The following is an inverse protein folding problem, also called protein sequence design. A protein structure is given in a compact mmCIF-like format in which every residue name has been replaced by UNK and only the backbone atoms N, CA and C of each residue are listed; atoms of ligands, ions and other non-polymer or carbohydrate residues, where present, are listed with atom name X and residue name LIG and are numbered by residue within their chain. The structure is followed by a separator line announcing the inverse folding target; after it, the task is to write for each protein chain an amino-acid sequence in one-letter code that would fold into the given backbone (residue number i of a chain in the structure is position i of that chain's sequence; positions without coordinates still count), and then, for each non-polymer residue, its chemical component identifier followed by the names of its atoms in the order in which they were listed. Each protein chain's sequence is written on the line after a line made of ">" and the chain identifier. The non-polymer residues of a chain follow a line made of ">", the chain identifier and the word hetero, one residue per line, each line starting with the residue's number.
data_IF_145690276735
#
_entry.id   IF_145690276735
#
_cell.length_a   1.000
_cell.length_b   1.000
_cell.length_c   1.000
_cell.angle_alpha   90.00
_cell.angle_beta   90.00
_cell.angle_gamma   90.00
#
_symmetry.space_group_name_H-M   'P 1'
#
loop_
_entity.id
_entity.type
_entity.pdbx_description
1 polymer ?
#
# COMPACT_ATOMS: atom_id res chain seq x y z
N UNK A 1 2.41 23.88 -22.51
CA UNK A 1 2.53 22.86 -22.69
C UNK A 1 3.74 22.04 -21.86
N UNK A 2 3.85 21.45 -20.45
CA UNK A 2 4.90 21.29 -20.08
C UNK A 2 5.40 20.17 -20.45
N UNK A 3 7.19 19.87 -21.06
CA UNK A 3 7.00 18.22 -21.54
C UNK A 3 6.85 17.57 -20.39
N UNK A 4 6.19 16.60 -20.64
CA UNK A 4 5.80 15.28 -20.07
C UNK A 4 7.73 14.61 -19.61
N UNK A 5 8.27 14.49 -18.52
CA UNK A 5 9.11 13.51 -18.95
C UNK A 5 8.98 12.00 -18.77
N UNK A 6 9.13 11.34 -19.95
CA UNK A 6 9.22 10.20 -19.71
C UNK A 6 10.11 9.38 -18.91
N UNK A 7 9.11 8.18 -18.18
CA UNK A 7 9.84 7.62 -17.46
C UNK A 7 11.15 7.02 -18.37
N UNK A 8 12.27 7.02 -18.04
CA UNK A 8 13.01 6.16 -18.84
C UNK A 8 12.60 4.54 -18.73
N UNK A 9 13.11 4.10 -20.18
CA UNK A 9 12.77 2.72 -19.91
C UNK A 9 14.01 1.82 -19.22
N UNK A 10 13.27 1.30 -18.23
CA UNK A 10 14.39 0.81 -17.22
C UNK A 10 14.49 1.65 -15.84
N UNK A 11 13.64 2.87 -15.47
CA UNK A 11 13.33 2.91 -14.25
C UNK A 11 12.80 1.88 -13.03
N UNK A 12 13.86 1.77 -12.46
CA UNK A 12 14.30 0.71 -11.72
C UNK A 12 13.31 0.77 -10.46
N UNK A 13 12.09 -0.30 -10.64
CA UNK A 13 11.23 -0.67 -9.97
C UNK A 13 11.31 -2.10 -9.56
N UNK A 14 11.54 -2.65 -8.65
CA UNK A 14 12.01 -3.84 -7.62
C UNK A 14 10.82 -3.84 -6.84
N UNK A 15 10.34 -5.13 -7.04
CA UNK A 15 8.92 -5.73 -5.74
C UNK A 15 10.38 -5.88 -4.54
N UNK A 16 9.64 -5.58 -3.73
CA UNK A 16 10.17 -5.97 -2.04
C UNK A 16 9.17 -6.76 -1.69
N UNK A 17 10.11 -7.82 -0.87
CA UNK A 17 8.72 -9.14 -0.01
C UNK A 17 9.02 -9.26 1.14
N UNK A 18 8.60 -9.28 1.94
CA UNK A 18 8.66 -10.01 3.37
C UNK A 18 8.11 -11.65 3.18
N UNK A 19 8.56 -12.61 3.84
CA UNK A 19 8.40 -13.77 3.94
C UNK A 19 8.51 -14.36 5.14
N UNK A 20 7.28 -15.21 5.66
CA UNK A 20 7.99 -15.63 7.36
C UNK A 20 8.90 -16.75 6.80
N UNK A 21 9.72 -17.27 8.15
CA UNK A 21 10.54 -17.93 8.07
C UNK A 21 9.54 -19.37 7.94
N UNK A 22 8.52 -19.50 8.27
CA UNK A 22 7.70 -20.89 8.46
C UNK A 22 7.17 -20.85 6.76
N UNK A 23 7.47 -20.16 5.49
CA UNK A 23 7.32 -20.87 4.30
C UNK A 23 8.22 -21.46 3.61
N UNK A 24 7.59 -22.32 3.08
CA UNK A 24 8.87 -23.31 2.42
C UNK A 24 9.35 -23.30 1.11
N UNK A 25 8.81 -21.41 0.93
CA UNK A 25 9.63 -21.09 -0.58
C UNK A 25 10.21 -19.87 0.14
N UNK A 26 11.19 -19.58 -1.42
CA UNK A 26 11.64 -17.96 -1.15
C UNK A 26 11.35 -17.50 -2.01
N UNK A 27 11.99 -15.96 -2.25
CA UNK A 27 12.10 -14.86 -3.10
C UNK A 27 13.25 -14.86 -3.66
N UNK A 28 13.13 -14.29 -5.12
CA UNK A 28 14.53 -13.71 -5.56
C UNK A 28 13.93 -12.14 -5.42
N UNK A 29 13.03 -11.49 -4.77
CA UNK A 29 13.02 -9.93 -5.06
C UNK A 29 13.46 -9.76 -3.46
N UNK A 30 14.18 -8.17 -3.46
CA UNK A 30 14.31 -7.32 -2.11
C UNK A 30 13.65 -7.77 -0.96
N UNK A 31 14.39 -8.35 -0.07
CA UNK A 31 13.26 -8.45 1.28
C UNK A 31 13.23 -6.74 1.42
N UNK A 32 12.15 -6.59 2.38
CA UNK A 32 11.83 -5.37 2.91
C UNK A 32 12.66 -5.01 4.41
N UNK A 33 13.34 -5.79 4.56
CA UNK A 33 14.42 -5.52 5.69
C UNK A 33 15.68 -5.00 4.82
N UNK A 34 16.35 -5.40 3.39
CA UNK A 34 16.87 -5.25 2.40
C UNK A 34 16.68 -3.53 2.11
N UNK A 35 15.59 -3.48 1.39
CA UNK A 35 14.72 -2.28 0.77
C UNK A 35 15.03 -1.15 1.78
N UNK A 36 14.88 -1.19 3.01
CA UNK A 36 15.00 -0.65 4.58
C UNK A 36 15.60 0.10 4.55
N UNK A 37 16.68 -0.94 4.90
CA UNK A 37 18.53 -1.11 4.96
C UNK A 37 18.91 0.23 4.02
N UNK A 38 18.73 -0.42 2.76
CA UNK A 38 19.28 0.45 1.44
C UNK A 38 18.67 1.59 1.56
N UNK A 39 17.81 2.36 2.03
CA UNK A 39 17.15 3.31 2.01
C UNK A 39 17.80 4.08 2.82
N UNK A 40 17.98 3.67 4.16
CA UNK A 40 18.49 4.16 5.57
C UNK A 40 20.20 4.46 4.65
N UNK A 41 20.85 3.68 4.41
CA UNK A 41 22.00 3.11 4.07
C UNK A 41 22.53 4.89 3.14
N UNK A 42 21.89 5.02 2.06
CA UNK A 42 22.32 5.67 1.00
C UNK A 42 21.18 7.39 1.09
N UNK A 43 20.68 7.26 2.60
CA UNK A 43 20.31 8.70 2.78
C UNK A 43 21.23 9.31 3.19
N UNK A 44 21.76 10.83 2.36
CA UNK A 44 22.34 11.67 2.67
C UNK A 44 21.52 13.55 3.94
N UNK A 45 20.53 13.22 2.93
CA UNK A 45 19.73 14.62 3.65
C UNK A 45 18.34 14.58 4.61
N UNK A 46 17.69 13.33 4.14
CA UNK A 46 16.40 13.28 4.86
C UNK A 46 15.93 12.07 4.37
N UNK A 47 15.20 11.26 5.85
CA UNK A 47 14.36 10.13 5.36
C UNK A 47 12.87 10.55 6.10
N UNK A 48 11.78 10.79 5.42
CA UNK A 48 10.61 10.61 5.71
C UNK A 48 9.49 9.38 5.54
N UNK A 49 9.06 9.00 6.53
CA UNK A 49 8.48 7.54 6.93
C UNK A 49 7.01 7.77 6.92
N UNK A 50 5.95 7.38 6.21
CA UNK A 50 4.66 7.17 6.64
C UNK A 50 4.64 5.87 6.47
N UNK A 51 3.61 5.36 7.74
CA UNK A 51 3.80 3.94 8.48
C UNK A 51 2.47 4.13 9.50
N UNK A 52 1.50 3.11 8.89
CA UNK A 52 -0.05 3.11 10.01
C UNK A 52 0.56 2.61 11.20
N UNK A 53 1.59 1.29 11.36
CA UNK A 53 2.31 1.87 12.56
C UNK A 53 3.66 1.82 13.03
N UNK A 54 3.87 1.86 13.52
CA UNK A 54 5.60 2.32 14.35
C UNK A 54 5.75 1.57 15.65
N UNK A 55 6.40 -0.10 15.42
CA UNK A 55 6.85 -0.54 16.03
C UNK A 55 7.82 -1.68 15.94
N UNK A 56 8.99 -0.88 15.90
CA UNK A 56 10.56 -1.65 15.34
C UNK A 56 10.80 -3.18 16.17
N UNK A 57 10.86 -2.44 17.67
CA UNK A 57 11.55 -3.42 18.54
C UNK A 57 11.09 -5.04 18.61
N UNK A 58 10.03 -5.17 18.16
CA UNK A 58 9.89 -6.36 18.25
C UNK A 58 10.02 -7.47 17.53
N UNK A 59 11.28 -7.54 16.84
CA UNK A 59 12.00 -8.24 16.39
C UNK A 59 13.60 -7.58 16.25
N UNK A 60 14.13 -8.87 15.82
CA UNK A 60 15.34 -8.56 15.75
C UNK A 60 15.65 -7.70 14.78
N UNK A 61 15.28 -7.95 13.66
CA UNK A 61 15.37 -7.45 12.18
C UNK A 61 14.82 -5.52 12.44
N UNK A 62 13.89 -5.89 12.99
CA UNK A 62 12.92 -4.63 13.30
C UNK A 62 13.94 -3.36 14.35
N UNK A 63 14.86 -4.06 15.46
CA UNK A 63 15.42 -3.43 15.85
C UNK A 63 17.09 -3.12 14.99
N UNK A 64 17.41 -3.71 14.51
CA UNK A 64 18.54 -3.26 13.71
C UNK A 64 18.09 -2.42 12.71
N UNK A 65 17.25 -2.06 11.84
CA UNK A 65 16.38 -1.40 10.93
C UNK A 65 16.99 0.44 11.80
N UNK A 66 15.70 -0.12 13.05
CA UNK A 66 15.84 0.87 13.90
C UNK A 66 16.77 1.98 14.56
N UNK A 67 17.97 0.73 14.84
CA UNK A 67 19.54 1.37 15.01
C UNK A 67 20.32 1.62 14.05
N UNK A 68 19.74 1.64 13.31
CA UNK A 68 20.19 2.20 11.97
C UNK A 68 19.78 3.61 11.53
N UNK A 69 18.85 3.57 12.00
CA UNK A 69 18.19 4.33 11.58
C UNK A 69 18.07 5.30 12.66
N UNK A 70 18.83 5.52 13.87
CA UNK A 70 19.19 6.30 14.77
C UNK A 70 21.28 6.19 15.14
N UNK A 71 21.07 5.46 13.96
CA UNK A 71 23.08 5.93 13.46
C UNK A 71 22.69 6.32 12.48
N UNK A 72 22.07 6.50 11.81
CA UNK A 72 22.16 7.72 10.60
C UNK A 72 21.44 8.72 11.01
N UNK A 73 20.77 8.82 11.74
CA UNK A 73 20.70 10.11 12.61
C UNK A 73 21.23 10.72 13.30
N UNK A 74 22.12 9.69 13.72
CA UNK A 74 22.71 10.82 14.59
C UNK A 74 24.10 10.93 14.30
N UNK A 75 24.51 10.64 12.50
CA UNK A 75 26.13 10.31 12.06
C UNK A 75 25.05 11.88 11.08
N UNK A 76 24.28 11.73 10.70
CA UNK A 76 23.68 13.01 9.10
C UNK A 76 22.94 13.79 10.36
N UNK A 77 23.29 14.64 10.77
CA UNK A 77 22.38 15.39 11.64
C UNK A 77 21.15 16.37 10.75
N UNK A 78 21.00 16.04 9.93
CA UNK A 78 19.75 16.51 9.58
C UNK A 78 18.73 15.10 8.40
N UNK A 79 19.12 14.34 9.65
CA UNK A 79 17.84 13.62 9.45
C UNK A 79 16.75 14.03 10.06
N UNK A 80 15.72 13.99 9.32
CA UNK A 80 14.36 14.43 9.61
C UNK A 80 13.89 13.60 9.77
N UNK A 81 13.56 13.09 10.08
CA UNK A 81 13.06 11.56 10.09
C UNK A 81 11.59 12.10 10.62
N UNK A 82 10.70 12.10 10.55
CA UNK A 82 9.71 12.47 10.28
C UNK A 82 9.10 11.16 9.86
N UNK A 83 8.37 10.91 10.84
CA UNK A 83 7.26 9.84 11.12
C UNK A 83 5.96 10.08 10.65
N UNK A 84 5.72 9.50 10.12
CA UNK A 84 3.76 9.91 10.64
C UNK A 84 3.26 8.62 10.90
N UNK A 85 3.53 8.75 11.75
CA UNK A 85 2.82 7.51 12.26
C UNK A 85 1.46 7.70 12.74
N UNK A 86 0.91 7.40 12.70
CA UNK A 86 -0.71 6.96 12.46
C UNK A 86 -1.17 6.56 13.93
N UNK A 87 -0.69 6.03 14.18
CA UNK A 87 -1.01 5.61 15.34
C UNK A 87 0.13 5.45 16.57
N UNK A 88 0.73 5.94 16.55
CA UNK A 88 1.76 6.24 17.69
C UNK A 88 1.12 5.18 18.36
N UNK A 89 0.80 4.37 18.71
CA UNK A 89 0.58 3.28 20.11
C UNK A 89 1.95 3.64 20.81
N UNK A 90 2.10 4.44 22.18
CA UNK A 90 3.12 4.76 22.36
C UNK A 90 4.11 3.97 22.05
N UNK A 91 4.47 3.36 21.71
CA UNK A 91 5.40 3.05 21.99
C UNK A 91 6.27 4.38 21.65
N UNK A 92 5.63 4.75 22.06
CA UNK A 92 6.21 5.85 22.06
C UNK A 92 7.61 6.42 22.42
N UNK A 93 7.72 5.70 23.20
CA UNK A 93 8.72 5.98 23.72
C UNK A 93 9.94 5.65 23.47
N UNK A 94 9.98 4.79 22.63
CA UNK A 94 10.85 4.50 22.14
C UNK A 94 11.25 5.75 21.53
N UNK A 95 10.80 5.68 20.73
CA UNK A 95 10.99 7.14 20.30
C UNK A 95 11.16 8.15 20.46
N UNK A 96 11.13 8.34 21.61
CA UNK A 96 11.21 9.16 21.87
C UNK A 96 12.85 9.67 21.77
N UNK A 97 13.70 8.50 21.68
CA UNK A 97 14.40 9.24 22.05
C UNK A 97 15.29 9.44 20.21
N UNK A 98 14.57 9.51 19.99
CA UNK A 98 15.10 9.83 18.50
C UNK A 98 14.30 11.34 18.03
N UNK A 99 14.64 11.67 19.14
CA UNK A 99 14.22 13.09 19.06
C UNK A 99 14.45 13.79 18.15
N UNK A 100 14.68 13.02 17.54
CA UNK A 100 15.71 14.23 16.13
C UNK A 100 14.05 14.41 15.61
N UNK A 101 14.04 14.73 15.38
CA UNK A 101 12.73 15.33 14.90
C UNK A 101 11.38 14.09 14.31
N UNK A 102 11.59 13.64 14.91
CA UNK A 102 10.99 12.97 14.57
C UNK A 102 9.05 13.81 14.76
N UNK A 103 9.15 13.70 14.27
CA UNK A 103 7.87 14.27 14.25
C UNK A 103 6.73 13.24 13.90
N UNK A 104 6.80 13.27 14.44
CA UNK A 104 5.57 12.16 14.79
C UNK A 104 4.12 13.01 14.48
N UNK A 105 4.28 12.96 13.75
CA UNK A 105 3.21 13.53 13.22
C UNK A 105 1.93 12.15 13.81
N UNK A 106 1.90 12.53 14.87
CA UNK A 106 0.59 11.37 15.02
C UNK A 106 -0.14 11.75 14.32
N UNK A 107 -0.84 11.35 13.95
CA UNK A 107 -1.66 11.21 13.16
C UNK A 107 -2.83 11.24 13.81
N UNK A 108 -3.05 11.04 14.71
CA UNK A 108 -4.15 10.80 15.45
C UNK A 108 -4.96 11.55 15.03
N UNK A 109 -5.37 11.11 14.55
CA UNK A 109 -6.44 11.71 13.75
C UNK A 109 -7.09 12.46 15.06
N UNK A 110 -7.05 13.20 15.58
CA UNK A 110 -7.78 13.53 16.89
C UNK A 110 -9.17 14.46 16.08
N UNK A 111 -10.12 13.76 16.21
CA UNK A 111 -11.52 14.63 16.51
C UNK A 111 -12.04 14.63 14.81
N UNK A 112 -13.11 14.88 14.55
CA UNK A 112 -13.89 15.05 13.44
C UNK A 112 -13.73 14.21 12.27
N UNK A 113 -13.99 12.78 13.18
CA UNK A 113 -14.34 11.74 11.84
C UNK A 113 -13.28 11.31 10.48
N UNK A 114 -12.04 12.06 10.47
CA UNK A 114 -10.64 12.08 9.64
C UNK A 114 -10.28 10.50 10.06
N UNK A 115 -10.11 9.97 9.11
CA UNK A 115 -9.53 8.54 8.90
C UNK A 115 -8.35 8.56 9.24
N UNK A 116 -7.62 7.13 9.35
CA UNK A 116 -6.49 7.70 9.96
C UNK A 116 -5.79 7.65 8.59
N UNK A 117 -3.92 7.60 8.99
CA UNK A 117 -3.05 7.55 7.84
C UNK A 117 -2.61 5.87 8.13
N UNK A 118 -3.17 5.47 6.93
CA UNK A 118 -2.79 4.04 6.50
C UNK A 118 -1.68 3.69 5.61
N UNK A 119 -0.85 5.12 4.98
CA UNK A 119 0.15 4.83 4.03
C UNK A 119 1.39 4.22 4.50
N UNK A 120 1.97 3.23 3.71
CA UNK A 120 3.12 2.61 4.47
C UNK A 120 4.24 3.09 2.95
N UNK A 121 4.93 4.09 3.29
CA UNK A 121 5.82 4.32 2.33
C UNK A 121 6.76 5.20 3.03
N UNK A 122 8.30 5.21 2.10
CA UNK A 122 9.40 5.74 3.08
C UNK A 122 9.88 6.47 1.33
N UNK A 123 10.29 7.79 1.84
CA UNK A 123 11.10 8.57 0.84
C UNK A 123 12.42 9.12 1.43
N UNK A 124 13.59 9.14 0.80
CA UNK A 124 14.80 9.42 1.34
C UNK A 124 15.49 10.32 -0.11
N UNK A 125 15.97 11.79 0.42
CA UNK A 125 16.58 12.96 -0.45
C UNK A 125 15.95 13.04 -1.99
N UNK A 126 14.69 12.50 -2.08
CA UNK A 126 13.93 12.41 -3.54
C UNK A 126 14.33 11.89 -4.55
N UNK A 127 15.39 10.87 -4.02
CA UNK A 127 15.69 10.05 -4.94
C UNK A 127 15.36 8.62 -4.62
N UNK A 128 14.89 8.24 -3.53
CA UNK A 128 14.53 6.81 -3.79
C UNK A 128 13.41 6.45 -2.84
N UNK A 129 12.39 5.63 -2.82
CA UNK A 129 11.35 5.39 -2.29
C UNK A 129 10.52 4.10 -2.25
N UNK A 130 9.85 3.66 -1.41
CA UNK A 130 9.21 2.65 -0.93
C UNK A 130 7.84 2.76 -0.72
N UNK A 131 7.14 1.90 -1.43
CA UNK A 131 5.49 1.90 -1.01
C UNK A 131 4.79 0.27 -1.24
N UNK A 132 3.96 0.00 -0.10
CA UNK A 132 3.42 -0.90 0.06
C UNK A 132 2.88 -1.18 1.20
N UNK A 133 2.69 -2.68 1.92
CA UNK A 133 1.85 -2.69 2.99
C UNK A 133 2.66 -3.16 3.94
N UNK A 134 4.28 -2.93 4.22
CA UNK A 134 4.97 -3.42 5.26
C UNK A 134 5.25 -1.87 5.77
N UNK A 135 4.51 -2.04 7.22
CA UNK A 135 4.47 -0.83 8.22
C UNK A 135 5.76 -1.08 8.85
N UNK A 136 6.07 -0.21 9.80
CA UNK A 136 7.70 0.03 10.03
C UNK A 136 7.22 -0.96 11.64
N UNK A 137 7.35 -2.42 11.32
CA UNK A 137 7.21 -2.81 12.62
C UNK A 137 7.90 -4.33 12.14
N UNK A 138 8.89 -4.93 13.60
CA UNK A 138 9.41 -5.84 13.47
C UNK A 138 8.43 -7.13 13.12
N UNK A 139 6.75 -7.20 12.74
CA UNK A 139 6.08 -8.35 11.90
C UNK A 139 6.41 -7.65 10.91
N UNK A 140 6.48 -6.79 10.60
CA UNK A 140 6.02 -6.63 8.94
C UNK A 140 7.48 -6.67 7.97
N UNK A 141 8.36 -6.12 8.77
CA UNK A 141 9.31 -6.70 8.55
C UNK A 141 10.62 -7.93 8.35
N UNK A 142 9.97 -8.93 8.99
CA UNK A 142 9.90 -10.20 9.28
C UNK A 142 9.30 -11.46 9.61
N UNK A 143 8.18 -11.37 9.86
CA UNK A 143 7.46 -12.49 10.52
C UNK A 143 6.13 -12.65 9.89
N UNK A 144 5.06 -11.23 9.20
CA UNK A 144 4.12 -11.13 8.66
C UNK A 144 4.77 -10.87 6.93
N UNK A 145 4.03 -11.91 6.00
CA UNK A 145 3.79 -11.80 4.56
C UNK A 145 3.41 -10.12 4.06
N UNK A 146 4.37 -9.48 3.38
CA UNK A 146 4.23 -8.10 2.83
C UNK A 146 4.39 -7.75 1.23
N UNK A 147 3.99 -7.29 0.56
CA UNK A 147 4.28 -7.01 -0.63
C UNK A 147 4.11 -5.37 -0.78
N UNK A 148 5.49 -4.90 -1.33
CA UNK A 148 6.02 -3.48 -2.04
C UNK A 148 6.51 -3.05 -3.02
N UNK A 149 7.18 -1.94 -3.42
CA UNK A 149 7.98 -1.34 -4.64
C UNK A 149 8.89 -0.54 -4.24
N UNK A 150 9.80 -0.78 -4.55
CA UNK A 150 11.31 0.06 -4.24
C UNK A 150 11.10 0.67 -5.79
N UNK A 151 11.81 1.90 -5.60
CA UNK A 151 12.33 2.54 -6.75
C UNK A 151 13.52 3.95 -6.23
N UNK A 152 14.43 3.63 -7.42
CA UNK A 152 15.45 4.64 -7.20
C UNK A 152 14.94 5.44 -8.26
N UNK A 153 14.25 5.79 -8.81
CA UNK A 153 13.57 7.02 -9.15
C UNK A 153 13.10 8.42 -9.01
N UNK A 154 14.24 9.36 -9.07
CA UNK A 154 13.74 10.45 -8.49
C UNK A 154 12.42 11.07 -8.23
N UNK A 155 11.86 11.16 -9.56
CA UNK A 155 10.09 11.80 -10.13
C UNK A 155 9.10 11.30 -9.19
N UNK A 156 9.35 9.84 -9.26
CA UNK A 156 8.65 8.97 -8.10
C UNK A 156 8.77 9.21 -6.23
N UNK A 157 9.92 9.68 -6.16
CA UNK A 157 10.33 9.89 -4.76
C UNK A 157 9.82 11.15 -4.42
N UNK A 158 10.00 12.29 -5.36
CA UNK A 158 9.96 13.53 -5.29
C UNK A 158 8.35 13.48 -5.38
N UNK A 159 7.29 12.76 -6.06
CA UNK A 159 6.02 12.61 -5.86
C UNK A 159 5.66 12.51 -4.45
N UNK A 160 5.89 11.24 -3.91
CA UNK A 160 5.94 10.78 -2.81
C UNK A 160 5.82 11.62 -1.75
N UNK A 161 7.19 12.15 -1.70
CA UNK A 161 7.51 13.41 -0.83
C UNK A 161 6.57 14.19 -0.50
N UNK A 162 5.73 14.49 -1.79
CA UNK A 162 4.72 15.73 -1.50
C UNK A 162 3.47 15.20 -1.21
N UNK A 163 2.97 13.99 -1.16
CA UNK A 163 2.01 13.27 -0.84
C UNK A 163 2.49 13.36 1.14
N UNK A 164 3.56 12.73 1.14
CA UNK A 164 3.86 13.16 2.64
C UNK A 164 3.96 14.57 2.92
N UNK A 165 4.28 15.62 2.72
CA UNK A 165 3.82 16.47 2.56
C UNK A 165 2.63 17.18 3.22
N UNK A 166 1.54 16.77 2.29
CA UNK A 166 -0.03 16.98 2.12
C UNK A 166 -0.09 16.35 3.75
N UNK A 167 -0.12 15.36 3.47
CA UNK A 167 -0.65 14.30 5.22
C UNK A 167 -0.11 15.24 6.11
N UNK A 168 0.92 15.73 6.35
CA UNK A 168 1.35 16.67 7.33
C UNK A 168 1.15 17.69 7.46
N UNK A 169 0.91 18.28 6.62
CA UNK A 169 0.07 19.50 6.02
C UNK A 169 -1.42 19.82 6.90
N UNK A 170 -1.84 18.15 6.72
CA UNK A 170 -3.10 18.23 6.86
C UNK A 170 -3.69 18.11 8.30
N UNK A 171 -2.33 16.90 8.92
CA UNK A 171 -2.41 16.75 10.38
C UNK A 171 -1.75 18.10 11.15
N UNK A 172 -0.89 18.62 10.76
CA UNK A 172 -0.42 20.00 11.38
C UNK A 172 -1.70 21.55 11.18
N UNK A 173 -2.60 21.34 9.96
CA UNK A 173 -3.27 23.01 10.01
C UNK A 173 -4.16 22.33 11.15
N UNK A 174 -4.48 23.38 12.05
CA UNK A 174 -4.75 23.59 12.45
C UNK A 174 -6.63 24.63 11.61
N UNK A 175 -7.07 23.27 10.92
CA UNK A 175 -7.71 23.90 10.45
C UNK A 175 -7.92 25.19 8.73
N UNK A 176 -6.68 25.36 8.31
CA UNK A 176 -6.85 26.23 7.40
C UNK A 176 -6.32 25.29 5.98
N UNK A 177 -7.52 25.55 5.24
CA UNK A 177 -7.68 25.00 3.66
C UNK A 177 -6.32 25.50 3.01
N UNK A 178 -6.04 26.69 2.81
CA UNK A 178 -4.84 27.23 2.40
C UNK A 178 -3.70 26.25 2.90
N UNK A 179 -2.76 25.82 3.74
CA UNK A 179 -2.01 25.10 4.15
C UNK A 179 -2.33 23.93 3.04
N UNK A 180 -3.17 23.38 2.83
CA UNK A 180 -3.68 22.18 2.09
C UNK A 180 -3.29 22.50 0.52
N UNK A 181 -4.02 23.50 0.35
CA UNK A 181 -3.48 24.00 -1.32
C UNK A 181 -2.30 24.08 -1.42
N UNK A 182 -1.36 24.60 -0.72
CA UNK A 182 0.29 24.82 -1.25
C UNK A 182 0.79 23.16 -0.98
N UNK A 183 0.21 22.19 -0.37
CA UNK A 183 0.78 21.13 -0.12
C UNK A 183 0.43 20.49 -1.39
N UNK A 184 -0.59 21.05 -1.49
CA UNK A 184 -1.23 19.57 -2.75
C UNK A 184 -1.29 20.39 -4.55
N UNK A 185 -1.06 21.42 -4.63
CA UNK A 185 -1.14 22.29 -5.54
C UNK A 185 -0.08 22.44 -6.91
N UNK A 186 1.34 21.99 -6.13
CA UNK A 186 2.87 22.23 -6.89
C UNK A 186 3.23 20.86 -6.71
N UNK A 187 2.66 20.27 -7.55
CA UNK A 187 3.04 18.63 -8.62
C UNK A 187 3.77 18.77 -9.11
N UNK A 188 5.21 18.12 -9.41
CA UNK A 188 5.53 18.22 -11.13
C UNK A 188 4.68 17.29 -11.73
N UNK A 189 4.17 17.85 -13.03
CA UNK A 189 3.36 17.47 -14.26
C UNK A 189 4.01 15.68 -14.44
N UNK A 190 5.28 15.21 -14.04
CA UNK A 190 5.78 14.07 -14.47
C UNK A 190 5.08 13.20 -14.29
N UNK A 191 4.68 13.44 -13.01
CA UNK A 191 4.50 12.52 -11.79
C UNK A 191 2.18 12.10 -11.70
N UNK A 192 1.82 13.03 -12.34
CA UNK A 192 0.62 12.93 -12.27
C UNK A 192 0.01 12.13 -13.86
N UNK A 193 -0.06 10.86 -13.65
CA UNK A 193 -0.59 10.33 -14.75
C UNK A 193 -2.23 10.03 -14.33
N UNK A 194 -2.74 10.64 -15.74
CA UNK A 194 -4.04 9.84 -15.78
C UNK A 194 -4.08 8.13 -16.47
N UNK A 195 -4.93 7.59 -16.11
CA UNK A 195 -5.64 6.37 -16.30
C UNK A 195 -5.39 6.08 -17.80
N UNK A 196 -6.34 6.56 -18.10
CA UNK A 196 -6.21 7.15 -19.60
C UNK A 196 -4.85 6.71 -20.74
N UNK A 197 -3.74 7.48 -19.95
CA UNK A 197 -2.70 7.97 -20.64
C UNK A 197 -1.49 7.39 -19.74
N UNK A 198 -0.97 6.14 -19.32
CA UNK A 198 0.45 6.39 -18.68
C UNK A 198 1.32 6.50 -19.14
N UNK A 199 2.27 7.14 -18.88
CA UNK A 199 3.32 7.72 -19.10
C UNK A 199 4.50 6.67 -18.51
N UNK A 200 5.36 6.01 -19.12
CA UNK A 200 6.49 5.20 -18.20
C UNK A 200 5.88 3.92 -17.66
N UNK A 201 4.44 3.55 -17.66
CA UNK A 201 3.44 2.58 -17.16
C UNK A 201 3.85 2.49 -15.93
N UNK A 202 4.16 3.06 -15.21
CA UNK A 202 4.05 3.60 -13.36
C UNK A 202 3.49 4.85 -13.26
N UNK A 203 2.50 4.96 -12.02
CA UNK A 203 1.93 6.30 -11.36
C UNK A 203 1.36 5.80 -10.01
N UNK A 204 1.58 6.96 -8.90
CA UNK A 204 0.59 6.38 -8.18
C UNK A 204 -0.65 7.04 -7.84
N UNK A 205 -1.75 6.31 -7.13
CA UNK A 205 -3.01 6.42 -6.79
C UNK A 205 -3.47 6.87 -5.30
N UNK A 206 -4.15 7.94 -5.08
CA UNK A 206 -4.65 8.34 -3.47
C UNK A 206 -5.46 8.20 -3.01
N UNK A 207 -6.04 7.62 -1.82
CA UNK A 207 -7.27 8.34 -0.83
C UNK A 207 -6.97 9.11 0.22
N UNK A 208 -7.85 9.64 0.67
CA UNK A 208 -9.14 9.91 0.51
C UNK A 208 -9.76 10.78 -0.38
N UNK A 209 -10.51 11.19 -0.91
CA UNK A 209 -11.02 11.94 -2.09
C UNK A 209 -10.46 13.47 -1.69
N UNK A 210 -11.02 13.98 -0.37
CA UNK A 210 -10.81 15.49 0.42
C UNK A 210 -9.71 15.49 0.20
N UNK A 211 -8.50 14.40 0.31
CA UNK A 211 -7.26 15.01 0.55
C UNK A 211 -6.26 14.68 -1.09
N UNK A 212 -6.93 14.69 -2.18
CA UNK A 212 -6.69 14.37 -3.72
C UNK A 212 -6.12 15.90 -3.76
N UNK A 213 -4.90 15.89 -3.90
CA UNK A 213 -4.69 16.83 -4.52
C UNK A 213 -4.83 16.77 -6.71
N UNK A 214 -4.87 18.26 -6.96
CA UNK A 214 -5.40 18.57 -8.16
C UNK A 214 -4.17 17.67 -9.25
N UNK A 215 -5.10 17.23 -10.30
CA UNK A 215 -4.27 16.05 -11.23
C UNK A 215 -3.62 14.83 -10.74
N UNK A 216 -3.94 14.22 -9.55
CA UNK A 216 -4.15 12.97 -9.05
C UNK A 216 -5.76 12.58 -8.76
N UNK A 217 -5.14 10.47 -9.47
CA UNK A 217 -6.10 10.03 -9.31
C UNK A 217 -6.17 9.61 -8.15
N UNK A 218 -7.73 9.36 -8.00
CA UNK A 218 -8.74 8.67 -6.98
C UNK A 218 -8.37 7.21 -7.32
N UNK A 219 -7.48 6.44 -5.78
CA UNK A 219 -7.66 5.14 -5.74
C UNK A 219 -8.42 3.95 -6.17
N UNK A 220 -9.66 4.53 -5.80
CA UNK A 220 -11.16 3.67 -5.82
C UNK A 220 -11.74 3.69 -7.24
N UNK A 221 -11.61 4.64 -7.51
CA UNK A 221 -11.65 5.02 -9.66
C UNK A 221 -10.82 4.58 -9.94
N UNK A 222 -9.54 3.94 -10.06
CA UNK A 222 -9.04 3.72 -10.60
C UNK A 222 -9.15 2.08 -10.46
N UNK A 223 -9.51 1.27 -9.12
CA UNK A 223 -9.28 -0.21 -8.95
C UNK A 223 -10.57 -0.55 -9.89
N UNK A 224 -11.68 0.29 -9.47
CA UNK A 224 -13.24 0.06 -10.34
C UNK A 224 -13.06 0.10 -11.42
N UNK A 225 -12.26 1.00 -12.23
CA UNK A 225 -11.90 1.24 -13.55
C UNK A 225 -11.86 -0.02 -14.39
N UNK A 226 -10.61 -0.81 -13.63
CA UNK A 226 -9.92 -1.85 -14.03
C UNK A 226 -10.53 -3.12 -14.43
N UNK A 227 -10.89 -3.10 -12.79
CA UNK A 227 -12.03 -4.37 -12.54
C UNK A 227 -13.02 -4.69 -13.37
N UNK A 228 -13.55 -3.21 -13.95
CA UNK A 228 -14.67 -2.73 -14.87
C UNK A 228 -14.50 -3.44 -16.25
N UNK A 229 -13.04 -2.65 -16.62
CA UNK A 229 -12.60 -2.63 -17.82
C UNK A 229 -11.82 -4.15 -18.02
N UNK A 230 -12.00 -5.28 -17.45
CA UNK A 230 -11.37 -6.74 -17.08
C UNK A 230 -12.01 -7.22 -18.39
N UNK A 231 -11.53 -8.13 -19.14
CA UNK A 231 -11.29 -8.99 -20.69
C UNK A 231 -11.34 -10.67 -20.11
N UNK A 232 -9.84 -10.73 -19.38
CA UNK A 232 -9.57 -12.19 -19.28
C UNK A 232 -9.23 -12.48 -17.86
N UNK A 233 -8.95 -11.84 -17.13
CA UNK A 233 -8.87 -12.27 -16.11
C UNK A 233 -8.32 -11.39 -14.88
N UNK A 234 -8.81 -11.55 -13.17
CA UNK A 234 -8.79 -10.93 -12.22
C UNK A 234 -7.87 -11.52 -11.41
N UNK A 235 -7.10 -11.62 -10.87
CA UNK A 235 -6.22 -11.83 -10.08
C UNK A 235 -5.90 -11.10 -8.67
N UNK A 236 -6.61 -11.30 -7.39
CA UNK A 236 -6.81 -10.76 -6.46
C UNK A 236 -6.06 -11.25 -4.96
N UNK A 237 -5.11 -10.97 -4.63
CA UNK A 237 -4.69 -11.32 -2.97
C UNK A 237 -4.36 -9.88 -1.98
N UNK A 238 -5.29 -10.63 -1.46
CA UNK A 238 -5.82 -9.44 -0.09
C UNK A 238 -5.94 -9.97 1.03
N UNK A 239 -5.90 -9.02 2.07
CA UNK A 239 -6.40 -9.56 3.78
C UNK A 239 -7.97 -9.48 3.89
N UNK A 240 -8.34 -8.86 3.48
CA UNK A 240 -9.89 -8.44 3.45
C UNK A 240 -10.27 -7.25 2.68
N UNK A 241 -11.84 -8.48 1.99
CA UNK A 241 -12.50 -7.59 1.01
C UNK A 241 -13.99 -7.41 1.85
N UNK A 242 -14.53 -6.71 1.97
CA UNK A 242 -15.48 -6.41 2.78
C UNK A 242 -16.45 -5.31 1.87
N UNK A 243 -17.86 -5.61 1.78
CA UNK A 243 -18.78 -4.36 1.15
C UNK A 243 -19.09 -3.80 2.24
N UNK A 244 -18.62 -3.33 3.11
CA UNK A 244 -18.83 -1.79 4.22
C UNK A 244 -18.00 -0.61 4.19
N UNK A 245 -18.59 0.28 4.75
CA UNK A 245 -17.87 1.34 5.34
C UNK A 245 -18.57 1.72 6.92
N UNK A 246 -17.56 1.97 7.78
CA UNK A 246 -17.86 2.57 8.87
C UNK A 246 -17.73 4.54 8.92
N UNK A 247 -18.53 4.69 9.80
CA UNK A 247 -18.82 6.08 10.05
C UNK A 247 -19.33 6.36 11.29
N UNK A 248 -18.84 6.32 12.47
CA UNK A 248 -19.16 7.23 13.79
C UNK A 248 -19.29 6.21 14.27
N UNK A 249 -18.52 4.83 14.09
CA UNK A 249 -19.37 3.59 14.93
C UNK A 249 -20.74 2.59 14.03
N UNK A 250 -21.14 2.87 13.29
CA UNK A 250 -22.18 2.80 12.64
C UNK A 250 -21.39 1.66 10.97
N UNK A 251 -22.28 0.86 10.64
CA UNK A 251 -21.55 0.16 9.17
C UNK A 251 -22.47 0.60 8.75
N UNK A 252 -22.37 1.08 7.18
CA UNK A 252 -22.96 1.30 6.03
C UNK A 252 -23.02 0.28 5.37
N UNK A 253 -23.66 -0.46 3.90
CA UNK A 253 -23.34 -1.04 2.78
C UNK A 253 -22.55 -0.11 1.87
N UNK A 254 -21.53 -0.65 0.90
CA UNK A 254 -20.83 -0.21 0.32
C UNK A 254 -20.09 -1.09 -0.62
N UNK A 255 -20.54 -1.39 -1.89
CA UNK A 255 -20.25 -2.75 -2.40
C UNK A 255 -19.19 -2.49 -3.94
N UNK A 256 -18.77 -1.29 -3.73
CA UNK A 256 -18.55 -0.77 -5.07
C UNK A 256 -17.29 -1.87 -5.91
N UNK A 257 -16.45 -1.86 -4.82
CA UNK A 257 -15.28 -3.04 -5.55
C UNK A 257 -16.13 -4.40 -5.30
N UNK A 258 -16.75 -5.20 -4.31
CA UNK A 258 -17.37 -6.33 -4.30
C UNK A 258 -18.11 -6.31 -5.42
N UNK A 259 -19.27 -5.58 -5.85
CA UNK A 259 -20.36 -5.39 -7.21
C UNK A 259 -19.34 -5.48 -8.65
N UNK A 260 -17.79 -5.01 -8.82
CA UNK A 260 -17.24 -4.39 -9.76
C UNK A 260 -16.50 -6.21 -9.95
N UNK A 261 -16.17 -6.80 -8.68
CA UNK A 261 -15.62 -9.11 -9.04
C UNK A 261 -17.12 -9.02 -9.79
N UNK A 262 -18.29 -9.37 -9.09
CA UNK A 262 -19.43 -9.93 -9.22
C UNK A 262 -19.45 -9.82 -10.59
N UNK A 263 -19.69 -8.53 -10.69
CA UNK A 263 -20.12 -8.14 -12.62
C UNK A 263 -18.96 -8.86 -13.44
N UNK A 264 -17.80 -8.48 -13.08
CA UNK A 264 -16.69 -9.33 -14.13
C UNK A 264 -17.32 -10.84 -13.95
N UNK A 265 -17.56 -11.80 -12.99
CA UNK A 265 -17.67 -12.73 -12.95
C UNK A 265 -18.89 -13.01 -14.07
N UNK A 266 -20.12 -12.87 -13.44
CA UNK A 266 -21.46 -13.37 -13.79
C UNK A 266 -21.54 -12.67 -15.82
N UNK A 267 -21.44 -11.31 -15.50
CA UNK A 267 -21.34 -10.44 -17.45
C UNK A 267 -20.91 -10.92 -18.30
N UNK A 268 -19.52 -10.41 -17.87
CA UNK A 268 -18.51 -10.73 -18.85
C UNK A 268 -17.46 -12.52 -19.05
N UNK A 269 -18.05 -13.04 -17.66
CA UNK A 269 -16.90 -13.71 -17.74
C UNK A 269 -15.92 -14.67 -17.48
N UNK A 270 -15.43 -13.12 -16.80
CA UNK A 270 -13.96 -13.41 -17.00
C UNK A 270 -13.51 -14.14 -15.84
N UNK A 271 -11.94 -14.66 -15.98
CA UNK A 271 -11.86 -15.68 -14.56
C UNK A 271 -10.67 -15.29 -13.52
N UNK A 272 -11.22 -14.91 -12.17
CA UNK A 272 -11.41 -14.79 -11.14
C UNK A 272 -10.50 -15.33 -9.87
N UNK A 273 -9.55 -15.27 -9.79
CA UNK A 273 -8.68 -15.97 -8.54
C UNK A 273 -8.77 -14.92 -7.04
N UNK A 274 -9.11 -15.17 -6.24
CA UNK A 274 -9.21 -14.56 -5.09
C UNK A 274 -8.33 -15.42 -3.54
N UNK A 275 -7.46 -14.57 -3.52
CA UNK A 275 -6.66 -15.17 -2.40
C UNK A 275 -6.45 -14.49 -0.93
N UNK A 276 -7.57 -14.93 0.00
CA UNK A 276 -7.99 -14.24 0.93
C UNK A 276 -7.09 -14.38 2.79
N UNK A 277 -6.79 -13.41 2.82
CA UNK A 277 -6.02 -13.69 3.96
C UNK A 277 -7.18 -14.01 5.69
N UNK A 278 -7.00 -14.74 6.27
CA UNK A 278 -7.47 -15.56 7.65
C UNK A 278 -6.57 -15.37 8.64
N UNK A 279 -6.16 -14.55 9.07
CA UNK A 279 -4.87 -14.56 10.06
C UNK A 279 -5.75 -13.32 11.33
N UNK A 280 -6.85 -12.94 11.46
CA UNK A 280 -7.61 -12.58 12.17
C UNK A 280 -8.75 -13.12 12.25
N UNK A 281 -9.06 -13.95 12.99
CA UNK A 281 -10.47 -15.00 13.56
C UNK A 281 -11.61 -14.42 14.08
N UNK A 282 -11.74 -13.05 14.18
CA UNK A 282 -12.64 -12.12 14.50
C UNK A 282 -12.89 -11.43 13.52
N UNK A 283 -12.65 -11.21 12.34
CA UNK A 283 -13.10 -10.66 10.72
C UNK A 283 -14.08 -11.68 10.03
N UNK A 284 -15.50 -11.34 10.60
CA UNK A 284 -16.21 -12.37 10.67
C UNK A 284 -16.59 -11.57 9.10
N UNK A 285 -16.73 -10.34 8.95
CA UNK A 285 -17.43 -9.78 7.49
C UNK A 285 -16.48 -10.27 6.88
N UNK A 286 -15.03 -10.65 6.55
CA UNK A 286 -14.34 -10.26 5.32
C UNK A 286 -14.51 -12.17 5.31
N UNK A 287 -14.48 -12.91 6.14
CA UNK A 287 -15.04 -14.65 6.04
C UNK A 287 -16.32 -14.80 5.00
N UNK A 288 -17.14 -14.36 5.55
CA UNK A 288 -18.93 -14.20 5.29
C UNK A 288 -18.75 -13.11 4.02
N UNK A 289 -18.17 -12.61 3.35
CA UNK A 289 -17.76 -11.94 1.82
C UNK A 289 -17.44 -12.82 1.30
N UNK A 290 -15.95 -13.54 1.69
CA UNK A 290 -15.04 -14.80 1.55
C UNK A 290 -16.31 -16.00 0.69
N UNK A 291 -16.79 -16.55 1.16
CA UNK A 291 -18.02 -17.78 1.60
C UNK A 291 -18.96 -16.89 0.66
N UNK A 292 -19.64 -15.69 0.14
CA UNK A 292 -20.28 -15.25 -0.46
C UNK A 292 -19.77 -15.31 -2.06
N UNK A 293 -18.40 -15.30 -2.42
CA UNK A 293 -17.80 -15.17 -3.66
C UNK A 293 -17.71 -16.61 -4.05
N UNK A 294 -17.35 -17.71 -2.73
CA UNK A 294 -16.95 -18.70 -3.51
C UNK A 294 -18.55 -19.40 -3.56
N UNK A 295 -19.74 -19.33 -3.10
CA UNK A 295 -20.73 -19.67 -3.83
C UNK A 295 -21.27 -19.50 -4.98
N UNK A 296 -20.20 -18.60 -5.31
CA UNK A 296 -20.24 -18.10 -7.20
C UNK A 296 -19.72 -19.00 -7.77
N UNK A 297 -18.89 -19.62 -7.52
CA UNK A 297 -17.77 -20.66 -8.22
C UNK A 297 -18.70 -21.78 -8.99
N UNK A 298 -19.43 -22.45 -8.51
CA UNK A 298 -20.26 -23.07 -9.31
C UNK A 298 -20.56 -23.08 -10.47
N UNK A 299 -21.17 -21.51 -11.00
CA UNK A 299 -20.93 -21.80 -12.22
C UNK A 299 -20.58 -20.04 -12.91
N UNK A 300 -19.60 -19.97 -12.64
CA UNK A 300 -18.59 -18.93 -13.09
C UNK A 300 -17.20 -19.33 -12.59
N UNK A 301 -16.29 -18.79 -13.40
CA UNK A 301 -14.94 -19.07 -13.35
C UNK A 301 -14.09 -18.36 -12.28
N UNK A 302 -15.00 -18.42 -11.04
CA UNK A 302 -14.45 -17.81 -9.97
C UNK A 302 -14.16 -18.80 -8.84
N UNK A 303 -12.99 -18.38 -8.55
CA UNK A 303 -12.03 -19.32 -7.40
C UNK A 303 -11.88 -18.58 -6.48
N UNK A 304 -12.03 -19.15 -4.55
CA UNK A 304 -11.81 -18.53 -3.77
C UNK A 304 -11.01 -19.52 -2.86
N UNK A 305 -9.28 -18.88 -2.45
CA UNK A 305 -8.55 -19.43 -1.39
C UNK A 305 -8.92 -18.84 -0.31
N UNK A 306 -8.04 -19.44 1.14
CA UNK A 306 -8.11 -18.18 1.98
C UNK A 306 -6.10 -18.76 2.42
N UNK A 307 -5.64 -17.85 2.95
CA UNK A 307 -4.36 -17.94 3.09
C UNK A 307 -3.93 -18.40 4.88
N UNK A 308 -3.46 -18.95 4.47
CA UNK A 308 -3.45 -19.77 6.33
C UNK A 308 -2.27 -19.12 6.99
N UNK A 309 -1.65 -18.59 6.37
CA UNK A 309 -0.41 -17.37 7.39
C UNK A 309 -0.86 -16.23 7.38
N UNK A 310 -0.42 -15.68 8.26
CA UNK A 310 -0.45 -14.18 8.44
C UNK A 310 0.25 -13.54 7.46
N UNK A 311 -0.90 -12.94 6.36
CA UNK A 311 -0.75 -12.41 5.21
C UNK A 311 -1.39 -11.06 5.22
N UNK A 312 -0.21 -9.66 5.00
CA UNK A 312 -0.65 -8.34 4.33
C UNK A 312 -0.61 -7.70 3.13
N UNK A 313 -0.28 -8.91 2.63
CA UNK A 313 -0.11 -8.50 1.02
C UNK A 313 -1.61 -8.21 0.41
N UNK A 314 -1.10 -6.91 -0.53
CA UNK A 314 -2.74 -6.00 -0.87
C UNK A 314 -2.34 -6.09 -2.77
N UNK A 315 -2.81 -7.16 -3.49
CA UNK A 315 -1.82 -7.33 -4.89
C UNK A 315 -3.59 -7.92 -5.50
N UNK A 316 -3.68 -6.59 -6.44
CA UNK A 316 -4.53 -6.82 -7.72
C UNK A 316 -3.88 -7.08 -9.10
N UNK A 317 -4.08 -8.11 -9.87
CA UNK A 317 -3.72 -7.66 -10.87
C UNK A 317 -4.93 -8.60 -12.14
N UNK A 318 -5.00 -7.45 -13.37
CA UNK A 318 -6.20 -7.60 -14.33
C UNK A 318 -4.94 -7.91 -15.77
N UNK A 319 -5.97 -8.76 -16.15
CA UNK A 319 -5.49 -8.76 -17.51
C UNK A 319 -3.88 -9.13 -17.97
N UNK A 320 -3.19 -10.08 -16.85
CA UNK A 320 -1.71 -9.74 -16.73
C UNK A 320 -1.26 -8.52 -17.96
N UNK A 321 -1.79 -7.91 -17.39
CA UNK A 321 -1.31 -6.27 -18.10
C UNK A 321 -1.24 -5.55 -17.37
N UNK A 322 -1.95 -5.33 -15.81
CA UNK A 322 -1.97 -4.51 -14.98
C UNK A 322 -1.60 -5.10 -13.64
N UNK A 323 -0.83 -4.43 -12.88
CA UNK A 323 -1.00 -4.40 -11.49
C UNK A 323 -0.98 -3.05 -10.47
N UNK A 324 -1.55 -3.52 -9.29
CA UNK A 324 -1.98 -2.31 -8.21
C UNK A 324 -1.47 -3.41 -6.82
N UNK A 325 -0.52 -2.47 -6.40
CA UNK A 325 0.10 -2.54 -4.84
C UNK A 325 -0.70 -1.53 -3.55
N UNK A 326 -1.17 -1.89 -2.57
CA UNK A 326 -1.73 -1.23 -1.69
C UNK A 326 -1.33 -1.43 0.01
N UNK A 327 -1.87 -0.20 0.55
CA UNK A 327 -2.35 -0.67 1.74
C UNK A 327 -3.06 -0.85 2.31
N UNK A 328 -4.25 -0.11 1.48
CA UNK A 328 -5.65 -0.31 1.71
C UNK A 328 -6.40 -1.78 1.83
N UNK A 329 -7.19 -2.32 2.50
CA UNK A 329 -7.95 -3.31 2.60
C UNK A 329 -9.04 -2.63 1.36
N UNK A 330 -10.00 -3.97 0.65
CA UNK A 330 -10.91 -3.09 -0.19
C UNK A 330 -12.15 -3.60 0.37
N UNK A 331 -12.57 -2.52 1.42
CA UNK A 331 -13.27 -1.67 1.94
C UNK A 331 -13.74 -0.37 1.79
N UNK A 332 -15.06 -0.07 1.92
CA UNK A 332 -15.19 1.24 2.23
C UNK A 332 -14.60 2.62 3.14
N UNK A 333 -14.08 1.68 4.39
CA UNK A 333 -13.57 2.66 5.44
C UNK A 333 -12.17 2.74 5.06
N UNK A 334 -11.64 1.88 4.34
CA UNK A 334 -10.09 2.18 3.91
C UNK A 334 -10.78 3.63 2.73
N UNK A 335 -11.18 3.21 1.86
CA UNK A 335 -11.31 3.97 0.70
C UNK A 335 -11.73 5.73 1.01
N UNK A 336 -12.51 5.61 1.52
CA UNK A 336 -13.33 6.42 1.80
C UNK A 336 -12.49 7.47 2.67
N UNK A 337 -12.28 7.00 4.24
CA UNK A 337 -12.16 7.65 5.20
C UNK A 337 -10.31 7.81 5.21
N UNK A 338 -9.56 6.68 5.07
CA UNK A 338 -8.07 7.13 5.78
C UNK A 338 -7.33 7.07 4.47
N UNK A 339 -6.31 7.60 4.79
CA UNK A 339 -5.25 8.39 3.78
C UNK A 339 -4.30 7.13 3.37
N UNK A 340 -3.95 6.92 2.41
CA UNK A 340 -2.86 6.00 1.19
C UNK A 340 -2.51 6.60 0.12
N UNK A 341 -1.43 5.59 -0.59
CA UNK A 341 -1.27 5.58 -1.31
C UNK A 341 -0.95 4.30 -1.78
N UNK A 342 -1.28 3.99 -3.30
CA UNK A 342 -0.77 2.75 -4.03
C UNK A 342 -0.07 3.08 -5.26
N UNK A 343 0.52 2.05 -5.56
CA UNK A 343 1.39 1.92 -6.56
C UNK A 343 0.87 1.50 -7.98
N UNK A 344 1.19 1.43 -9.12
CA UNK A 344 0.28 1.12 -10.22
C UNK A 344 1.48 1.00 -10.92
N UNK A 345 1.03 -0.07 -11.91
CA UNK A 345 2.35 -0.40 -13.09
C UNK A 345 1.47 -1.49 -14.00
N UNK A 346 1.63 -0.81 -15.74
CA UNK A 346 1.32 -1.86 -16.31
C UNK A 346 2.92 -2.30 -17.46
N UNK A 347 4.01 -1.76 -16.58
CA UNK A 347 5.10 -2.65 -16.98
C UNK A 347 4.66 -3.93 -17.27
N UNK A 348 5.11 -4.49 -18.41
CA UNK A 348 5.01 -5.98 -18.72
C UNK A 348 6.22 -6.75 -17.68
N UNK A 349 7.17 -6.54 -18.04
CA UNK A 349 8.51 -7.12 -16.42
C UNK A 349 7.91 -7.11 -14.91
N UNK A 350 7.13 -6.06 -14.36
CA UNK A 350 7.09 -6.10 -13.22
C UNK A 350 5.42 -6.73 -12.95
N UNK A 351 4.48 -6.41 -13.91
CA UNK A 351 3.52 -7.53 -14.16
C UNK A 351 4.01 -8.85 -13.90
N UNK A 352 4.50 -9.46 -14.44
CA UNK A 352 5.21 -10.87 -14.75
C UNK A 352 5.66 -11.32 -13.42
N UNK A 353 6.40 -10.14 -13.12
CA UNK A 353 6.66 -11.05 -11.75
C UNK A 353 6.21 -10.52 -10.24
N UNK A 354 4.82 -9.78 -10.06
CA UNK A 354 3.90 -9.70 -9.26
C UNK A 354 3.35 -11.10 -9.88
N UNK A 355 2.50 -11.13 -10.67
CA UNK A 355 1.84 -12.60 -11.42
C UNK A 355 2.67 -14.05 -10.54
N UNK A 356 3.96 -13.85 -10.78
CA UNK A 356 5.16 -15.03 -10.06
C UNK A 356 4.41 -15.18 -8.89
N UNK A 357 3.97 -13.68 -8.11
CA UNK A 357 4.42 -13.89 -6.46
C UNK A 357 2.65 -14.56 -6.34
N UNK A 358 1.50 -14.27 -7.22
CA UNK A 358 0.33 -14.69 -6.71
C UNK A 358 0.20 -16.01 -7.26
N UNK A 359 0.86 -16.25 -8.22
CA UNK A 359 0.99 -18.10 -8.59
C UNK A 359 1.85 -18.57 -7.57
N UNK A 360 2.63 -18.62 -7.14
CA UNK A 360 3.35 -19.42 -6.10
C UNK A 360 2.79 -18.78 -4.70
N UNK A 361 2.11 -18.18 -4.63
CA UNK A 361 1.08 -18.23 -3.24
C UNK A 361 0.01 -18.73 -3.10
N UNK A 362 -0.59 -18.37 -4.88
CA UNK A 362 -1.50 -19.35 -5.10
C UNK A 362 -2.21 -21.23 -4.81
N UNK A 363 -0.70 -21.91 -5.10
CA UNK A 363 -0.52 -22.91 -5.40
C UNK A 363 0.08 -23.78 -4.39
N UNK A 364 0.55 -22.72 -3.26
CA UNK A 364 1.06 -23.22 -2.04
C UNK A 364 0.31 -23.73 -0.84
N UNK A 365 1.11 -24.71 -0.13
CA UNK A 365 0.64 -25.44 0.70
C UNK A 365 -0.53 -24.76 1.46
N UNK A 366 -0.26 -23.20 2.21
CA UNK A 366 -0.90 -22.41 3.01
C UNK A 366 -2.01 -22.32 2.59
N UNK A 367 -2.39 -21.95 0.95
CA UNK A 367 -3.41 -21.92 0.53
C UNK A 367 -4.61 -22.77 0.15
N UNK A 368 -5.90 -22.56 0.82
CA UNK A 368 -6.97 -23.46 1.36
C UNK A 368 -8.23 -23.39 0.63
N UNK A 369 -8.68 -24.20 -0.47
CA UNK A 369 -10.05 -24.21 -0.97
C UNK A 369 -10.70 -23.58 0.35
N UNK A 370 -11.98 -22.34 0.41
CA UNK A 370 -12.92 -22.88 1.59
C UNK A 370 -14.15 -24.18 1.38
N UNK A 371 -13.90 -24.68 2.12
CA UNK A 371 -15.05 -25.38 2.03
C UNK A 371 -16.20 -25.13 2.63
N UNK A 372 -16.98 -25.23 1.53
CA UNK A 372 -18.67 -24.72 2.12
C UNK A 372 -19.68 -25.80 2.75
#
# INVERSE_FOLDING_TARGET
>A
MWPFASVPAGAKCRLVETLPENMDFRSDHLTTFECFNEIITLAKKYIYIASFCCNPLXXTRGALIFDXXXXXXXXXXXXXXXXXXXXXRXXXXXXXXXXXXXXXXXXXXKKNNVGLLLGCFWVSDDERCYVGNASFTGGSIHTIKTLGVYSDYPPLATDLRRRFDTFKAFNSAKNSWLNLCSAACCLPVSTAYHIKNPIGGVFFTDSPEHLLGYSRDLDTDVVIDKLKSAKTSIDIEHLAIVPTTRVDGNSYYWPDIYNSIIEAAINRGVKIRLLVGNWDKNDVYSMATARSLDALCVQNDLSVKVFTIQNNTKLLIVDDEYVHITSANFDGTHYQNHGFVSFNSIDKQLVSKAKKIFERDWVSSHSKSLKI
#
